data_IF_981949207256
#
_entry.id   IF_981949207256
#
_cell.length_a   1.000
_cell.length_b   1.000
_cell.length_c   1.000
_cell.angle_alpha   90.00
_cell.angle_beta   90.00
_cell.angle_gamma   90.00
#
_symmetry.space_group_name_H-M   'P 1'
#
loop_
_entity.id
_entity.type
_entity.pdbx_description
1 polymer ?
#
# COMPACT_ATOMS: atom_id res chain seq x y z
N UNK A 1 -25.57 -15.25 -17.18
CA UNK A 1 -24.83 -14.78 -16.69
C UNK A 1 -23.56 -15.63 -16.35
N UNK A 2 -22.77 -15.06 -17.15
CA UNK A 2 -21.45 -15.68 -17.18
C UNK A 2 -20.47 -15.85 -16.21
N UNK A 3 -19.96 -16.47 -15.25
CA UNK A 3 -18.87 -16.56 -14.03
C UNK A 3 -17.75 -16.47 -14.95
N UNK A 4 -16.97 -15.57 -14.96
CA UNK A 4 -15.47 -15.24 -15.69
C UNK A 4 -14.58 -15.80 -14.10
N UNK A 5 -14.68 -17.14 -14.58
CA UNK A 5 -13.58 -17.89 -13.54
C UNK A 5 -12.02 -17.87 -13.79
N UNK A 6 -11.75 -16.58 -13.25
CA UNK A 6 -10.15 -16.00 -13.64
C UNK A 6 -9.41 -17.13 -13.17
N UNK A 7 -9.67 -17.72 -12.05
CA UNK A 7 -8.68 -18.31 -11.31
C UNK A 7 -7.34 -19.10 -11.75
N UNK A 8 -7.23 -19.37 -13.51
CA UNK A 8 -6.26 -20.06 -14.02
C UNK A 8 -6.43 -18.85 -15.39
N UNK A 9 -5.99 -18.15 -15.16
CA UNK A 9 -6.05 -16.72 -16.91
C UNK A 9 -4.77 -16.12 -16.64
N UNK A 10 -4.58 -16.21 -17.78
CA UNK A 10 -2.95 -15.71 -17.95
C UNK A 10 -2.64 -14.32 -17.47
N UNK A 11 -3.28 -13.60 -17.55
CA UNK A 11 -3.15 -12.26 -16.89
C UNK A 11 -2.98 -11.66 -15.59
N UNK A 12 -3.32 -13.27 -14.70
CA UNK A 12 -2.48 -13.10 -13.26
C UNK A 12 -0.98 -13.32 -13.03
N UNK A 13 -0.60 -13.83 -14.32
CA UNK A 13 1.07 -14.89 -14.50
C UNK A 13 1.45 -13.60 -14.83
N UNK A 14 0.83 -12.67 -15.82
CA UNK A 14 1.49 -11.15 -16.24
C UNK A 14 1.58 -9.87 -15.15
N UNK A 15 -0.10 -9.80 -14.37
CA UNK A 15 0.45 -9.14 -13.29
C UNK A 15 1.23 -9.18 -12.35
N UNK A 16 1.32 -10.44 -11.52
CA UNK A 16 2.33 -11.15 -11.15
C UNK A 16 3.67 -10.90 -11.52
N UNK A 17 4.13 -11.10 -12.72
CA UNK A 17 5.42 -10.67 -13.06
C UNK A 17 5.70 -9.33 -13.01
N UNK A 18 4.57 -8.60 -13.51
CA UNK A 18 4.97 -6.93 -13.15
C UNK A 18 4.71 -6.34 -11.85
N UNK A 19 4.06 -6.95 -11.07
CA UNK A 19 4.11 -6.54 -9.59
C UNK A 19 5.86 -6.74 -8.80
N UNK A 20 6.11 -8.57 -9.15
CA UNK A 20 7.16 -8.77 -8.68
C UNK A 20 8.34 -7.97 -9.27
N UNK A 21 7.92 -7.40 -10.49
CA UNK A 21 9.68 -6.32 -10.61
C UNK A 21 8.49 -5.29 -10.67
N UNK A 22 7.98 -4.96 -9.63
CA UNK A 22 7.82 -3.38 -9.28
C UNK A 22 8.66 -3.03 -8.36
N UNK A 23 9.38 -2.06 -8.09
CA UNK A 23 10.42 -1.57 -7.36
C UNK A 23 9.48 -0.82 -6.01
N UNK A 24 9.37 -1.28 -5.50
CA UNK A 24 8.32 -1.19 -3.95
C UNK A 24 8.72 0.01 -3.58
N UNK A 25 10.28 0.25 -2.88
CA UNK A 25 10.88 1.27 -2.28
C UNK A 25 10.42 2.55 -3.25
N UNK A 26 10.86 2.41 -4.75
CA UNK A 26 10.42 3.46 -5.95
C UNK A 26 9.06 3.86 -5.83
N UNK A 27 8.09 2.79 -5.60
CA UNK A 27 6.91 3.42 -5.32
C UNK A 27 6.37 4.38 -4.73
N UNK A 28 6.89 3.72 -3.09
CA UNK A 28 6.02 4.29 -2.27
C UNK A 28 6.92 5.12 -1.47
N UNK A 29 8.19 5.63 -1.90
CA UNK A 29 8.73 7.43 -1.86
C UNK A 29 8.59 7.89 -2.76
N UNK A 30 8.15 7.53 -3.48
CA UNK A 30 7.36 8.45 -4.54
C UNK A 30 6.06 8.98 -3.99
N UNK A 31 5.60 8.18 -3.41
CA UNK A 31 3.76 8.51 -2.79
C UNK A 31 3.99 9.46 -1.82
N UNK A 32 5.06 8.75 -0.71
CA UNK A 32 5.18 9.67 0.34
C UNK A 32 5.85 10.78 0.48
N UNK A 33 6.71 11.04 -0.83
CA UNK A 33 7.25 12.41 -1.45
C UNK A 33 6.16 13.43 -1.87
N UNK A 34 5.16 12.66 -2.48
CA UNK A 34 3.81 13.25 -2.66
C UNK A 34 3.07 14.31 -1.86
N UNK A 35 2.81 13.32 -0.71
CA UNK A 35 1.96 13.62 0.63
C UNK A 35 3.31 14.45 1.58
N UNK A 36 3.79 14.30 0.84
CA UNK A 36 5.10 15.37 2.45
C UNK A 36 5.30 14.44 3.65
N UNK A 37 5.49 13.43 3.11
CA UNK A 37 5.56 12.30 4.30
C UNK A 37 3.99 12.30 5.46
N UNK A 38 3.17 13.16 5.27
CA UNK A 38 2.15 13.59 6.12
C UNK A 38 1.17 12.28 6.07
N UNK A 39 0.21 11.57 7.11
CA UNK A 39 -1.00 11.43 7.03
C UNK A 39 -1.81 12.26 7.86
N UNK A 40 -3.14 12.41 6.98
CA UNK A 40 -4.12 13.11 7.48
C UNK A 40 -5.03 12.00 8.22
N UNK A 41 -5.85 12.80 9.14
CA UNK A 41 -7.43 12.28 10.20
C UNK A 41 -7.07 10.70 9.82
N UNK A 42 -5.87 10.53 11.44
CA UNK A 42 -5.55 8.86 11.36
C UNK A 42 -6.28 8.58 12.51
N UNK A 43 -6.88 6.88 12.66
CA UNK A 43 -7.44 6.82 13.70
C UNK A 43 -6.44 5.36 13.82
N UNK A 44 -6.23 5.38 15.39
CA UNK A 44 -5.34 4.05 15.87
C UNK A 44 -6.55 3.28 16.27
N UNK A 45 -5.88 2.34 17.01
CA UNK A 45 -6.65 1.04 17.35
C UNK A 45 -6.92 1.15 18.57
N UNK A 46 -6.80 2.49 19.64
CA UNK A 46 -7.18 2.96 21.13
C UNK A 46 -8.42 3.85 20.70
N UNK A 47 -9.08 4.03 19.60
CA UNK A 47 -9.93 4.71 19.02
C UNK A 47 -9.92 6.20 19.33
N UNK A 48 -8.33 6.92 18.80
CA UNK A 48 -7.57 7.90 19.03
C UNK A 48 -7.03 8.68 17.86
N UNK A 49 -7.23 10.01 17.71
CA UNK A 49 -7.96 10.57 16.24
C UNK A 49 -6.42 11.75 16.51
N UNK A 50 -5.93 11.25 15.51
CA UNK A 50 -4.71 11.96 15.13
C UNK A 50 -5.13 12.99 13.94
N UNK A 51 -4.87 14.33 13.75
CA UNK A 51 -4.69 15.41 13.01
C UNK A 51 -4.12 14.88 11.78
N UNK A 52 -2.73 14.58 11.73
CA UNK A 52 -1.39 14.31 11.16
C UNK A 52 -0.87 13.90 12.36
N UNK A 53 -0.13 13.01 11.29
CA UNK A 53 1.28 11.84 11.83
C UNK A 53 2.19 12.33 10.73
N UNK A 54 3.35 12.48 11.19
CA UNK A 54 4.70 13.19 10.52
C UNK A 54 5.53 11.64 9.97
N UNK A 55 5.69 11.29 9.14
CA UNK A 55 6.73 10.11 8.96
C UNK A 55 7.79 10.29 8.73
N UNK A 56 8.95 9.68 9.35
CA UNK A 56 10.85 9.48 8.90
C UNK A 56 10.63 9.43 7.53
N UNK A 57 11.57 10.85 7.33
CA UNK A 57 11.76 10.16 5.54
C UNK A 57 13.15 9.72 5.21
N UNK A 58 13.19 9.11 6.08
CA UNK A 58 14.56 7.58 5.89
C UNK A 58 13.81 6.55 6.47
N UNK A 59 12.86 6.12 5.17
CA UNK A 59 11.97 4.76 5.29
C UNK A 59 12.61 4.13 4.04
N UNK A 60 12.47 3.12 4.49
CA UNK A 60 12.43 1.78 3.10
C UNK A 60 10.62 0.97 3.37
N UNK A 61 10.07 0.58 2.32
CA UNK A 61 9.51 0.16 1.96
C UNK A 61 9.67 -1.57 1.37
N UNK A 62 9.16 -2.66 1.70
CA UNK A 62 9.10 -3.85 1.33
C UNK A 62 7.46 -4.49 0.81
N UNK A 63 7.47 -4.96 -0.39
CA UNK A 63 6.39 -5.37 -0.95
C UNK A 63 6.27 -7.05 0.30
N UNK A 64 4.84 -6.86 1.03
CA UNK A 64 4.46 -8.00 1.81
C UNK A 64 3.24 -8.63 0.84
N UNK A 65 2.61 -8.26 0.34
CA UNK A 65 1.00 -8.80 -0.57
C UNK A 65 0.41 -7.85 -1.87
N UNK A 66 -0.28 -9.13 -2.74
CA UNK A 66 -0.82 -8.06 -3.67
C UNK A 66 -1.71 -8.84 -3.64
N UNK A 67 -3.07 -8.10 -4.47
CA UNK A 67 -3.68 -8.94 -4.76
C UNK A 67 -4.73 -7.95 -5.96
N UNK A 68 -5.65 -8.40 -6.86
CA UNK A 68 -6.26 -7.78 -7.99
C UNK A 68 -7.93 -8.40 -6.84
N UNK A 69 -9.10 -7.34 -6.94
CA UNK A 69 -10.33 -7.69 -6.92
C UNK A 69 -11.18 -7.41 -7.66
N UNK A 70 -12.38 -7.93 -8.19
CA UNK A 70 -13.21 -7.48 -9.24
C UNK A 70 -15.06 -7.52 -8.35
N UNK A 71 -15.34 -6.05 -8.39
CA UNK A 71 -16.63 -6.02 -7.72
C UNK A 71 -17.67 -5.64 -9.02
N UNK A 72 -18.62 -5.44 -9.08
CA UNK A 72 -19.18 -5.06 -10.08
C UNK A 72 -19.14 -4.42 -11.25
N UNK A 73 -18.06 -5.35 -11.71
CA UNK A 73 -17.60 -4.81 -12.85
C UNK A 73 -16.51 -3.84 -12.83
N UNK A 74 -15.91 -3.34 -11.68
CA UNK A 74 -14.64 -2.58 -11.77
C UNK A 74 -13.54 -3.60 -11.07
N UNK A 75 -12.38 -3.59 -11.53
CA UNK A 75 -11.33 -4.01 -11.13
C UNK A 75 -10.45 -3.58 -10.05
N UNK A 76 -9.83 -3.79 -9.49
CA UNK A 76 -9.05 -2.80 -8.70
C UNK A 76 -7.77 -3.77 -8.14
N UNK A 77 -6.84 -3.04 -8.05
CA UNK A 77 -5.48 -3.77 -7.44
C UNK A 77 -5.21 -3.22 -6.10
N UNK A 78 -4.84 -4.34 -4.98
CA UNK A 78 -4.42 -3.89 -3.89
C UNK A 78 -2.98 -4.22 -4.12
N UNK A 79 -1.69 -3.01 -3.63
CA UNK A 79 -0.78 -3.61 -3.37
C UNK A 79 -0.19 -2.93 -1.57
N UNK A 80 0.42 -4.17 -1.32
CA UNK A 80 0.53 -3.88 0.43
C UNK A 80 1.93 -3.96 0.84
N UNK A 81 2.53 -2.74 1.59
CA UNK A 81 4.02 -2.47 1.91
C UNK A 81 4.00 -2.53 3.04
N UNK A 82 5.02 -3.06 3.76
CA UNK A 82 5.73 -2.72 5.20
C UNK A 82 6.73 -1.73 5.11
N UNK A 83 6.24 -0.74 6.11
CA UNK A 83 7.15 0.32 6.51
C UNK A 83 8.67 0.41 7.42
N UNK A 84 9.73 0.47 7.38
CA UNK A 84 10.48 0.59 8.14
C UNK A 84 10.94 1.48 7.97
N UNK A 85 11.76 2.26 8.99
CA UNK A 85 12.55 3.50 9.39
C UNK A 85 14.07 2.64 9.31
N UNK A 86 14.92 3.38 8.86
CA UNK A 86 16.26 2.93 8.51
C UNK A 86 17.31 3.34 9.97
N UNK A 87 16.60 4.31 10.72
CA UNK A 87 17.62 4.75 11.84
C UNK A 87 17.15 4.38 12.88
N UNK A 88 16.35 3.26 13.37
CA UNK A 88 16.02 2.19 14.61
C UNK A 88 16.15 1.34 14.12
N UNK A 89 16.87 0.07 14.77
CA UNK A 89 17.02 -1.46 14.46
C UNK A 89 16.05 -1.35 13.33
N UNK A 90 15.80 -1.50 12.23
CA UNK A 90 14.71 -1.81 11.52
C UNK A 90 13.56 -2.10 12.04
N UNK A 91 13.19 -1.38 12.75
CA UNK A 91 11.75 -1.65 13.53
C UNK A 91 10.60 -1.14 12.19
N UNK A 92 9.31 -2.06 12.29
CA UNK A 92 8.50 -2.16 11.10
C UNK A 92 7.68 -0.92 11.82
N UNK A 93 8.03 0.10 11.80
CA UNK A 93 6.75 1.28 11.47
C UNK A 93 5.40 1.01 11.67
N UNK A 94 4.89 0.32 10.35
CA UNK A 94 3.69 0.09 9.88
C UNK A 94 3.56 -0.37 8.91
N UNK A 95 2.45 -0.51 8.17
CA UNK A 95 1.92 -0.84 7.01
C UNK A 95 1.03 -0.12 6.02
N UNK A 96 1.31 0.28 4.39
CA UNK A 96 1.14 0.84 3.98
C UNK A 96 0.00 0.03 2.84
N UNK A 97 -1.25 0.29 2.35
CA UNK A 97 -1.42 -0.17 1.47
C UNK A 97 -2.26 0.68 0.32
N UNK A 98 -1.84 0.76 -1.06
CA UNK A 98 -2.74 1.61 -1.52
C UNK A 98 -3.25 0.79 -2.74
N UNK A 99 -4.53 1.17 -2.92
CA UNK A 99 -5.01 0.87 -4.04
C UNK A 99 -5.19 1.12 -5.72
N UNK A 100 -4.86 0.93 -6.44
CA UNK A 100 -5.29 1.31 -7.74
C UNK A 100 -6.85 0.74 -8.50
N UNK A 101 -7.06 1.75 -9.55
CA UNK A 101 -8.29 0.82 -10.52
C UNK A 101 -7.27 0.00 -11.76
N UNK A 102 -8.21 -0.73 -12.76
CA UNK A 102 -7.76 -0.95 -13.92
C UNK A 102 -6.77 -0.23 -14.93
N UNK A 103 -7.45 0.88 -14.41
CA UNK A 103 -5.90 1.47 -15.09
C UNK A 103 -4.80 2.11 -14.55
N UNK A 104 -4.82 1.68 -13.57
CA UNK A 104 -3.21 1.91 -12.41
C UNK A 104 -3.62 3.38 -11.81
N UNK A 105 -5.09 4.15 -11.80
CA UNK A 105 -4.95 5.40 -11.37
C UNK A 105 -5.38 5.03 -10.08
N UNK A 106 -4.48 6.09 -8.98
CA UNK A 106 -4.90 6.11 -7.88
C UNK A 106 -6.38 6.20 -7.16
N UNK A 107 -6.90 5.04 -6.16
CA UNK A 107 -8.02 5.22 -5.89
C UNK A 107 -7.82 5.39 -4.12
N UNK A 108 -7.51 5.00 -3.82
CA UNK A 108 -7.29 4.93 -2.36
C UNK A 108 -5.89 4.23 -1.57
N UNK A 109 -5.81 5.21 -0.30
CA UNK A 109 -4.71 3.80 0.90
C UNK A 109 -5.34 4.20 1.95
N UNK A 110 -4.74 3.16 2.54
CA UNK A 110 -5.18 2.54 3.83
C UNK A 110 -3.50 2.25 4.52
N UNK A 111 -4.07 3.02 5.99
CA UNK A 111 -2.79 3.25 6.92
C UNK A 111 -2.97 2.21 8.67
N UNK A 112 -1.94 1.63 8.56
CA UNK A 112 -1.52 0.76 9.90
C UNK A 112 -0.33 1.61 10.61
N UNK A 113 -0.34 2.81 11.75
CA UNK A 113 0.75 2.68 11.97
C UNK A 113 0.77 2.58 12.95
N UNK A 114 1.98 2.10 13.73
CA UNK A 114 2.23 1.94 15.10
C UNK A 114 2.89 3.47 15.48
N UNK A 115 1.99 3.79 16.10
CA UNK A 115 2.13 5.72 16.79
C UNK A 115 3.12 5.30 17.91
N UNK A 116 3.83 4.47 18.79
CA UNK A 116 4.56 4.61 19.01
C UNK A 116 6.34 4.74 18.62
N UNK A 117 6.53 4.56 17.04
CA UNK A 117 7.02 4.89 16.55
C UNK A 117 7.38 5.82 15.62
N UNK A 118 6.29 6.55 15.76
CA UNK A 118 6.24 8.25 14.84
C UNK A 118 5.80 9.03 15.58
#
# INVERSE_FOLDING_TARGET
>A
MTQIELKNHPVWQDLTEVIENLDANSLVREHLELCDYKICGYWDEEDKYYEEIILPRSLSAELVSNSIGVTNKKRWIQIKFVLKANNLLAQKLGELTIIYDENLQFLDENWQINIEFV
#
